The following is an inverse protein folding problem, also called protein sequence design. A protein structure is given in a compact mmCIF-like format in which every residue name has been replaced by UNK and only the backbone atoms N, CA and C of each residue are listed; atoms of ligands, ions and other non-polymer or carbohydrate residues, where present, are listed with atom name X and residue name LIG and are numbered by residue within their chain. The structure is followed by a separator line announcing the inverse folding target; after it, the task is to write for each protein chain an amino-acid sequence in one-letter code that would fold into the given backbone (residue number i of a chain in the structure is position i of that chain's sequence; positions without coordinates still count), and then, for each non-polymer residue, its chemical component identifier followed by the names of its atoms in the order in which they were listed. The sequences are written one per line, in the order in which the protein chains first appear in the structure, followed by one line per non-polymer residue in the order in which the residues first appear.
data_IF_780916074913
#
_entry.id   IF_780916074913
#
_cell.length_a   1.000
_cell.length_b   1.000
_cell.length_c   1.000
_cell.angle_alpha   90.00
_cell.angle_beta   90.00
_cell.angle_gamma   90.00
#
_symmetry.space_group_name_H-M   'P 1'
#
loop_
_entity.id
_entity.type
_entity.pdbx_description
1 polymer ?
#
# COMPACT_ATOMS: atom_id res chain seq x y z
N UNK A 1 -20.05 34.16 1.60
CA UNK A 1 -20.09 32.95 2.30
C UNK A 1 -19.67 31.30 1.34
N UNK A 2 -21.17 31.30 0.90
CA UNK A 2 -21.22 30.06 -0.19
C UNK A 2 -20.76 30.12 -0.98
N UNK A 3 -20.19 31.01 -2.35
CA UNK A 3 -19.18 30.87 -3.17
C UNK A 3 -17.26 30.42 -2.24
N UNK A 4 -16.92 30.75 -1.56
CA UNK A 4 -16.16 30.44 -0.66
C UNK A 4 -16.37 28.51 -0.46
N UNK A 5 -17.20 28.54 -0.09
CA UNK A 5 -17.29 27.15 0.30
C UNK A 5 -17.43 26.05 -1.11
N UNK A 6 -17.67 26.36 -1.88
CA UNK A 6 -17.87 25.99 -3.31
C UNK A 6 -16.19 25.76 -3.81
N UNK A 7 -15.63 27.05 -3.72
CA UNK A 7 -14.38 26.94 -4.35
C UNK A 7 -13.56 26.16 -3.60
N UNK A 8 -13.35 25.84 -2.16
CA UNK A 8 -13.07 25.13 -1.04
C UNK A 8 -13.53 23.45 -1.31
N UNK A 9 -14.30 23.18 -1.59
CA UNK A 9 -14.81 21.85 -1.92
C UNK A 9 -14.15 21.22 -3.51
N UNK A 10 -14.60 22.63 -4.54
CA UNK A 10 -14.18 22.11 -5.65
C UNK A 10 -12.42 21.56 -6.03
N UNK A 11 -11.99 22.45 -4.94
CA UNK A 11 -10.02 22.34 -4.68
C UNK A 11 -9.61 21.24 -3.93
N UNK A 12 -10.23 20.76 -3.30
CA UNK A 12 -10.65 19.75 -2.43
C UNK A 12 -11.07 18.67 -3.28
N UNK A 13 -11.74 17.99 -3.85
CA UNK A 13 -11.80 17.31 -4.65
C UNK A 13 -11.26 17.41 -6.15
N UNK A 14 -10.82 18.45 -6.69
CA UNK A 14 -9.40 18.24 -7.41
C UNK A 14 -8.36 17.62 -7.32
N UNK A 15 -7.71 18.22 -6.00
CA UNK A 15 -6.58 17.44 -5.11
C UNK A 15 -6.60 15.86 -5.08
N UNK A 16 -7.76 15.83 -4.51
CA UNK A 16 -7.94 13.80 -4.27
C UNK A 16 -7.78 13.46 -5.43
N UNK A 17 -8.68 14.05 -6.45
CA UNK A 17 -8.41 13.27 -8.06
C UNK A 17 -7.21 13.24 -8.26
N UNK A 18 -6.10 14.29 -8.56
CA UNK A 18 -4.74 13.90 -9.08
C UNK A 18 -4.25 13.11 -7.71
N UNK A 19 -4.22 12.79 -6.46
CA UNK A 19 -3.47 11.62 -5.64
C UNK A 19 -3.72 10.77 -6.39
N UNK A 20 -5.35 10.49 -6.66
CA UNK A 20 -5.81 8.80 -7.19
C UNK A 20 -5.23 8.70 -8.16
N UNK A 21 -4.75 9.63 -9.24
CA UNK A 21 -4.15 9.24 -10.38
C UNK A 21 -3.13 9.12 -10.57
N UNK A 22 -2.18 9.36 -9.58
CA UNK A 22 -0.77 9.14 -9.30
C UNK A 22 -1.03 7.69 -8.84
N UNK A 23 -1.68 7.59 -7.69
CA UNK A 23 -1.74 6.12 -6.95
C UNK A 23 -2.01 5.05 -8.10
N UNK A 24 -2.70 5.68 -9.23
CA UNK A 24 -2.92 4.87 -10.36
C UNK A 24 -1.76 4.55 -11.21
N UNK A 25 -1.12 5.39 -11.24
CA UNK A 25 0.48 5.34 -12.24
C UNK A 25 1.18 4.40 -11.76
N UNK A 26 1.57 4.92 -10.38
CA UNK A 26 2.25 4.24 -9.49
C UNK A 26 2.13 2.37 -9.35
N UNK A 27 1.16 2.48 -8.98
CA UNK A 27 0.02 0.97 -9.33
C UNK A 27 0.99 0.14 -10.63
N UNK A 28 0.35 0.60 -11.70
CA UNK A 28 0.45 -0.17 -12.92
C UNK A 28 2.19 -0.09 -13.02
N UNK A 29 2.65 1.27 -12.66
CA UNK A 29 4.56 0.83 -12.64
C UNK A 29 5.14 -0.09 -11.80
N UNK A 30 4.72 -0.06 -10.74
CA UNK A 30 4.85 -1.62 -9.72
C UNK A 30 4.55 -2.66 -9.98
N UNK A 31 3.20 -3.01 -10.81
CA UNK A 31 2.76 -4.12 -11.65
C UNK A 31 3.97 -4.47 -12.57
N UNK A 32 4.59 -3.76 -13.36
CA UNK A 32 5.06 -3.88 -14.31
C UNK A 32 6.56 -4.51 -13.92
N UNK A 33 7.20 -3.60 -13.10
CA UNK A 33 8.20 -3.57 -12.04
C UNK A 33 8.30 -4.95 -11.40
N UNK A 34 7.61 -5.50 -10.71
CA UNK A 34 7.93 -7.02 -10.54
C UNK A 34 7.03 -7.85 -11.37
N UNK A 35 6.09 -7.86 -12.11
CA UNK A 35 6.06 -8.76 -13.36
C UNK A 35 4.88 -9.70 -12.57
N UNK A 36 3.58 -8.43 -11.76
CA UNK A 36 2.25 -8.76 -11.59
C UNK A 36 1.48 -9.12 -12.33
N UNK A 37 0.51 -10.75 -12.35
CA UNK A 37 -0.34 -10.85 -13.46
C UNK A 37 -1.38 -10.91 -12.55
N UNK A 38 -2.88 -10.76 -12.80
CA UNK A 38 -3.29 -11.45 -11.99
C UNK A 38 -5.06 -12.38 -12.61
N UNK A 39 -5.47 -13.28 -12.07
CA UNK A 39 -6.68 -13.86 -13.08
C UNK A 39 -8.04 -12.83 -13.62
N UNK A 40 -8.03 -11.71 -13.49
CA UNK A 40 -9.10 -10.58 -13.55
C UNK A 40 -9.53 -9.56 -12.89
N UNK A 41 -10.07 -8.76 -13.22
CA UNK A 41 -10.79 -7.60 -12.82
C UNK A 41 -10.55 -7.63 -10.93
N UNK A 42 -11.40 -9.02 -11.01
CA UNK A 42 -11.89 -9.07 -9.26
C UNK A 42 -10.38 -9.34 -8.38
N UNK A 43 -9.60 -10.19 -8.74
CA UNK A 43 -8.52 -10.53 -8.04
C UNK A 43 -7.13 -9.42 -8.34
N UNK A 44 -7.86 -8.67 -9.34
CA UNK A 44 -6.69 -7.18 -9.35
C UNK A 44 -7.36 -6.25 -8.63
N UNK A 45 -8.16 -6.22 -8.24
CA UNK A 45 -9.01 -5.01 -7.50
C UNK A 45 -8.65 -5.09 -5.40
N UNK A 46 -8.61 -6.65 -5.28
CA UNK A 46 -8.58 -7.13 -4.01
C UNK A 46 -6.72 -7.04 -3.97
N UNK A 47 -5.90 -7.25 -5.08
CA UNK A 47 -4.21 -6.96 -5.03
C UNK A 47 -3.99 -5.39 -4.49
N UNK A 48 -4.78 -4.50 -5.26
CA UNK A 48 -4.41 -2.94 -5.66
C UNK A 48 -5.14 -2.39 -4.16
N UNK A 49 -6.37 -3.03 -3.56
CA UNK A 49 -6.54 -2.85 -2.12
C UNK A 49 -5.34 -2.74 -0.95
N UNK A 50 -4.95 -4.06 -1.44
CA UNK A 50 -3.51 -4.71 -0.44
C UNK A 50 -2.61 -3.60 -0.82
N UNK A 51 -2.67 -3.50 -1.80
CA UNK A 51 -0.81 -2.70 -2.47
C UNK A 51 -1.42 -1.41 -1.96
N UNK A 52 -2.48 -0.34 -2.11
CA UNK A 52 -3.05 0.86 -1.45
C UNK A 52 -2.66 1.13 0.31
N UNK A 53 -3.21 -0.15 1.02
CA UNK A 53 -3.17 -0.26 2.33
C UNK A 53 -1.40 -0.42 2.63
N UNK A 54 -1.22 -0.93 1.87
CA UNK A 54 0.85 -0.83 2.49
C UNK A 54 1.78 0.04 2.09
N UNK A 55 1.20 0.98 0.83
CA UNK A 55 1.64 2.18 0.64
C UNK A 55 1.91 3.23 1.33
N UNK A 56 0.35 3.03 2.16
CA UNK A 56 0.08 4.09 3.30
C UNK A 56 0.70 4.06 4.59
N UNK A 57 1.13 2.65 4.56
CA UNK A 57 1.39 1.85 6.11
C UNK A 57 3.17 2.84 5.89
N UNK A 58 3.89 2.45 5.00
CA UNK A 58 5.61 2.76 4.58
C UNK A 58 4.98 4.30 4.47
N UNK A 59 4.46 4.75 3.84
CA UNK A 59 4.15 6.81 4.05
C UNK A 59 4.64 6.79 5.63
N UNK A 60 3.11 6.37 6.31
CA UNK A 60 3.23 7.07 7.55
C UNK A 60 4.52 6.61 8.45
N UNK A 61 4.79 5.46 8.57
CA UNK A 61 5.82 4.62 8.85
C UNK A 61 7.16 5.85 9.00
N UNK A 62 7.72 6.15 7.27
CA UNK A 62 8.40 7.08 6.76
C UNK A 62 8.29 8.31 7.33
N UNK A 63 7.18 8.79 7.61
CA UNK A 63 7.42 10.20 8.44
C UNK A 63 7.00 9.92 9.71
N UNK A 64 7.29 9.20 10.47
CA UNK A 64 7.60 8.72 11.90
C UNK A 64 8.99 8.77 12.13
N UNK A 65 9.54 7.74 11.22
CA UNK A 65 11.21 7.78 11.05
C UNK A 65 11.88 8.92 10.94
N UNK A 66 11.03 10.01 10.24
CA UNK A 66 11.61 11.60 10.11
C UNK A 66 11.82 12.15 11.39
N UNK A 67 10.86 12.01 11.90
CA UNK A 67 10.26 12.13 13.29
C UNK A 67 11.20 11.53 14.38
N UNK A 68 12.40 10.69 14.07
CA UNK A 68 12.97 9.56 15.00
C UNK A 68 12.68 8.89 15.86
N UNK A 69 11.00 8.50 15.50
CA UNK A 69 10.19 7.52 16.50
C UNK A 69 11.02 5.88 15.61
N UNK A 70 11.60 5.76 14.62
CA UNK A 70 11.75 4.67 13.69
C UNK A 70 13.75 4.84 13.22
N UNK A 71 14.04 3.94 13.51
CA UNK A 71 15.92 3.89 13.22
C UNK A 71 15.88 2.97 11.64
N UNK A 72 14.64 3.12 11.10
CA UNK A 72 15.19 2.66 9.40
C UNK A 72 13.56 2.98 8.62
N UNK A 73 13.15 2.57 7.50
CA UNK A 73 12.27 3.50 6.91
C UNK A 73 11.94 2.03 5.94
N UNK A 74 10.88 1.72 5.43
CA UNK A 74 10.25 0.92 4.64
C UNK A 74 10.13 1.39 3.11
N UNK A 75 9.98 0.68 2.38
CA UNK A 75 9.52 0.90 0.90
C UNK A 75 9.05 -0.45 0.35
N UNK A 76 8.26 -0.18 -0.79
CA UNK A 76 7.47 -0.69 -1.56
C UNK A 76 8.05 -1.66 -2.01
N UNK A 77 7.65 -3.17 -1.91
CA UNK A 77 8.78 -4.53 -2.60
C UNK A 77 7.78 -5.27 -3.45
N UNK A 78 8.04 -6.55 -3.79
CA UNK A 78 7.50 -7.10 -4.30
C UNK A 78 6.15 -7.92 -3.77
N UNK A 79 6.66 -7.95 -2.99
CA UNK A 79 5.03 -8.35 -1.37
C UNK A 79 4.13 -7.31 -1.55
N UNK A 80 4.39 -6.19 -1.96
CA UNK A 80 3.65 -5.13 -1.76
C UNK A 80 1.99 -5.12 -2.07
N UNK A 81 1.28 -6.68 -2.30
CA UNK A 81 -0.03 -6.54 -2.78
C UNK A 81 -0.28 -8.00 -2.01
N UNK A 82 0.50 -8.25 -0.72
CA UNK A 82 0.12 -9.09 -0.28
C UNK A 82 -0.29 -8.63 1.55
N UNK A 83 -0.87 -9.30 1.92
CA UNK A 83 -1.36 -9.61 3.55
C UNK A 83 -0.35 -9.98 4.35
N UNK A 84 -0.01 -9.67 5.49
CA UNK A 84 1.31 -9.82 6.69
C UNK A 84 1.02 -11.63 6.73
N UNK A 85 -0.23 -12.22 6.96
CA UNK A 85 -0.76 -13.38 6.71
C UNK A 85 -0.54 -14.10 5.46
N UNK A 86 -0.56 -13.63 4.55
CA UNK A 86 -0.05 -14.23 3.29
C UNK A 86 1.16 -14.17 2.91
N UNK A 87 1.94 -13.78 3.71
CA UNK A 87 3.46 -13.85 3.57
C UNK A 87 4.16 -15.04 4.20
N UNK A 88 3.94 -14.88 5.73
CA UNK A 88 3.71 -15.83 6.78
C UNK A 88 3.80 -16.95 6.55
N UNK A 89 1.75 -17.01 5.82
CA UNK A 89 1.36 -19.02 5.04
C UNK A 89 2.73 -19.29 3.88
N UNK A 90 2.80 -18.32 2.70
CA UNK A 90 3.62 -18.82 1.74
C UNK A 90 5.24 -18.48 1.82
N UNK A 91 5.58 -17.64 2.18
CA UNK A 91 7.07 -17.30 2.06
C UNK A 91 8.15 -17.73 3.70
N UNK A 92 7.36 -18.49 4.58
CA UNK A 92 8.06 -18.53 6.03
C UNK A 92 7.86 -20.42 6.03
N UNK A 93 8.49 -20.84 7.24
CA UNK A 93 8.77 -22.10 7.27
C UNK A 93 8.82 -22.43 8.43
N UNK A 94 9.39 -21.85 9.52
CA UNK A 94 9.44 -22.00 10.42
C UNK A 94 8.46 -22.82 11.33
N UNK A 95 8.96 -23.70 11.73
CA UNK A 95 8.08 -25.02 12.45
C UNK A 95 9.12 -24.95 14.04
N UNK A 96 8.19 -25.03 15.07
CA UNK A 96 8.96 -25.00 16.35
C UNK A 96 8.92 -26.48 16.99
N UNK A 97 9.81 -27.35 17.47
CA UNK A 97 9.72 -28.20 17.85
C UNK A 97 8.59 -28.27 18.97
N UNK A 98 7.64 -29.39 19.05
CA UNK A 98 6.85 -29.41 20.11
C UNK A 98 7.52 -30.08 21.45
N UNK A 99 8.06 -29.47 22.02
CA UNK A 99 8.91 -29.72 23.89
C UNK A 99 7.89 -30.25 24.33
N UNK A 100 7.82 -31.81 24.36
CA UNK A 100 7.14 -32.79 24.99
C UNK A 100 7.74 -32.79 26.05
N UNK A 101 7.42 -31.75 27.43
CA UNK A 101 7.86 -31.90 28.49
C UNK A 101 7.21 -33.43 29.22
#
# INVERSE_FOLDING_TARGET
MLQFVCVLLLAASALGHLDEASLDAQWEQWKITHRKEYNGLDEEGIRRAVWDKNMRMIEAHNQEEALGMHSFTLGMNHLGDMTSEEVSEKMTGLQLPINHQ
#
